data_IF_348918634773
#
_entry.id   IF_348918634773
#
_cell.length_a   1.000
_cell.length_b   1.000
_cell.length_c   1.000
_cell.angle_alpha   90.00
_cell.angle_beta   90.00
_cell.angle_gamma   90.00
#
_symmetry.space_group_name_H-M   'P 1'
#
loop_
_entity.id
_entity.type
_entity.pdbx_description
1 polymer ?
#
# COMPACT_ATOMS: atom_id res chain seq x y z
N UNK A 1 47.08 11.52 2.82
CA UNK A 1 46.03 10.96 3.50
C UNK A 1 45.00 11.03 1.57
N UNK A 2 44.58 9.50 1.27
CA UNK A 2 43.76 9.57 0.64
C UNK A 2 42.24 9.62 1.01
N UNK A 3 41.66 10.38 0.82
CA UNK A 3 40.41 10.74 0.84
C UNK A 3 39.32 9.36 0.32
N UNK A 4 38.91 9.04 2.08
CA UNK A 4 37.87 7.92 1.49
C UNK A 4 36.35 8.75 0.89
N UNK A 5 36.66 8.13 -0.65
CA UNK A 5 35.87 8.19 -1.67
C UNK A 5 34.03 7.85 -1.00
N UNK A 6 33.25 8.39 -0.86
CA UNK A 6 31.99 7.93 0.25
C UNK A 6 31.05 8.20 -1.26
N UNK A 7 30.17 7.06 -1.80
CA UNK A 7 29.51 6.12 -2.26
C UNK A 7 28.32 6.65 -1.89
N UNK A 8 27.46 7.13 -2.60
CA UNK A 8 26.03 7.64 -2.78
C UNK A 8 25.19 5.69 -2.53
N UNK A 9 24.00 5.96 -2.07
CA UNK A 9 23.32 5.32 -1.87
C UNK A 9 22.64 4.69 -3.30
N UNK A 10 22.21 5.72 -3.98
CA UNK A 10 22.10 5.64 -5.80
C UNK A 10 23.14 4.63 -5.90
N UNK A 11 24.41 5.43 -6.04
CA UNK A 11 25.73 4.38 -7.08
C UNK A 11 25.62 2.98 -6.60
N UNK A 12 25.24 2.70 -5.16
CA UNK A 12 25.37 1.32 -4.65
C UNK A 12 24.35 0.05 -5.30
N UNK A 13 23.11 1.02 -5.12
CA UNK A 13 21.88 0.57 -5.90
C UNK A 13 22.42 0.29 -7.77
N UNK A 14 22.74 1.25 -7.97
CA UNK A 14 23.32 1.19 -9.71
C UNK A 14 24.17 -0.07 -9.71
N UNK A 15 24.85 -0.11 -9.04
CA UNK A 15 26.28 -1.22 -8.85
C UNK A 15 25.82 -2.73 -8.78
N UNK A 16 24.58 -2.80 -7.86
CA UNK A 16 23.70 -4.19 -7.80
C UNK A 16 23.06 -4.29 -9.03
N UNK A 17 22.19 -3.16 -9.55
CA UNK A 17 21.76 -3.64 -10.53
C UNK A 17 22.26 -3.74 -11.91
N UNK A 18 23.66 -3.59 -12.00
CA UNK A 18 24.61 -3.61 -13.01
C UNK A 18 24.97 -1.99 -14.06
N UNK A 19 24.26 -1.25 -13.80
CA UNK A 19 24.04 0.16 -14.28
C UNK A 19 25.15 1.47 -14.38
N UNK A 20 26.22 0.86 -13.89
CA UNK A 20 27.18 1.11 -13.31
C UNK A 20 28.24 1.21 -14.14
N UNK A 21 29.30 2.69 -15.09
CA UNK A 21 29.92 2.48 -15.88
C UNK A 21 31.00 1.59 -15.80
N UNK A 22 31.87 1.20 -16.82
CA UNK A 22 33.31 0.28 -16.48
C UNK A 22 34.41 1.21 -15.21
N UNK A 23 34.57 2.80 -15.33
CA UNK A 23 35.25 3.10 -14.42
C UNK A 23 35.01 3.53 -13.16
N UNK A 24 33.43 3.88 -12.98
CA UNK A 24 32.88 3.90 -11.62
C UNK A 24 32.80 2.30 -10.69
N UNK A 25 32.73 1.52 -11.63
CA UNK A 25 32.67 0.02 -11.21
C UNK A 25 34.40 -0.32 -10.87
N UNK A 26 35.10 -0.21 -11.64
CA UNK A 26 36.13 -0.35 -11.30
C UNK A 26 37.04 0.63 -9.89
N UNK A 27 36.12 1.51 -9.94
CA UNK A 27 36.46 2.84 -8.54
C UNK A 27 36.22 2.01 -7.23
N UNK A 28 34.65 1.74 -7.28
CA UNK A 28 33.71 0.86 -6.52
C UNK A 28 34.16 -0.33 -6.00
N UNK A 29 35.02 -1.13 -6.66
CA UNK A 29 35.86 -2.51 -6.16
C UNK A 29 36.74 -1.99 -5.31
N UNK A 30 37.65 -1.48 -5.91
CA UNK A 30 38.85 -0.89 -5.33
C UNK A 30 38.74 -0.52 -4.29
N UNK A 31 37.58 0.45 -4.18
CA UNK A 31 37.05 1.23 -2.75
C UNK A 31 36.88 0.40 -1.73
N UNK A 32 35.73 -0.91 -2.31
CA UNK A 32 35.55 -1.65 -1.21
C UNK A 32 36.59 -3.04 -0.55
N UNK A 33 37.45 -3.31 -1.32
CA UNK A 33 38.69 -4.00 -0.85
C UNK A 33 39.69 -3.36 0.35
N UNK A 34 39.32 -2.56 0.12
CA UNK A 34 40.14 -1.60 1.81
C UNK A 34 38.99 -0.54 2.71
N UNK A 35 37.55 -1.33 2.30
CA UNK A 35 36.55 -0.42 3.32
C UNK A 35 35.68 -1.73 3.49
N UNK A 36 35.95 -2.50 4.69
CA UNK A 36 34.91 -3.20 5.01
C UNK A 36 33.68 -2.98 5.23
N UNK A 37 33.12 -1.27 5.56
CA UNK A 37 32.38 -1.00 6.13
C UNK A 37 31.27 -0.69 4.71
N UNK A 38 31.88 -0.69 3.56
CA UNK A 38 31.56 -0.38 2.20
C UNK A 38 31.07 -1.87 1.49
N UNK A 39 31.94 -2.87 2.10
CA UNK A 39 31.56 -4.08 1.47
C UNK A 39 30.18 -5.23 2.64
N UNK A 40 30.19 -4.11 3.58
CA UNK A 40 29.45 -4.59 4.29
C UNK A 40 28.12 -4.11 3.47
N UNK A 41 27.89 -2.98 3.39
CA UNK A 41 26.59 -2.64 2.71
C UNK A 41 26.19 -3.01 1.41
N UNK A 42 27.38 -3.05 0.56
CA UNK A 42 27.20 -3.94 -0.71
C UNK A 42 26.61 -5.20 -0.86
N UNK A 43 27.27 -5.72 0.39
CA UNK A 43 26.57 -7.07 0.69
C UNK A 43 25.46 -7.44 1.09
N UNK A 44 24.97 -6.62 2.15
CA UNK A 44 23.52 -6.39 2.50
C UNK A 44 22.58 -5.58 0.89
N UNK A 45 22.99 -5.00 0.21
CA UNK A 45 22.00 -4.32 -1.04
C UNK A 45 21.86 -5.84 -1.98
N UNK A 46 22.64 -6.45 -2.31
CA UNK A 46 22.90 -7.94 -2.81
C UNK A 46 21.98 -8.66 -2.54
N UNK A 47 21.93 -8.59 -1.22
CA UNK A 47 20.73 -10.02 -0.39
C UNK A 47 19.82 -9.60 -0.25
N UNK A 48 19.57 -8.21 -0.55
CA UNK A 48 17.80 -7.81 -0.82
C UNK A 48 17.69 -8.19 -1.94
N UNK A 49 18.26 -7.97 -3.08
CA UNK A 49 17.93 -8.17 -4.49
C UNK A 49 17.86 -9.78 -4.44
N UNK A 50 18.86 -10.49 -4.37
CA UNK A 50 18.54 -11.64 -4.83
C UNK A 50 17.17 -12.43 -4.26
N UNK A 51 16.82 -12.13 -2.60
CA UNK A 51 15.43 -12.04 -1.99
C UNK A 51 14.20 -11.44 -2.66
N UNK A 52 14.62 -11.00 -3.46
CA UNK A 52 13.25 -10.18 -4.25
C UNK A 52 13.29 -11.08 -5.86
N UNK A 53 14.15 -11.58 -6.08
CA UNK A 53 14.28 -12.18 -7.34
C UNK A 53 13.58 -13.25 -6.91
N UNK A 54 14.62 -14.38 -5.86
CA UNK A 54 13.30 -15.09 -4.76
C UNK A 54 12.40 -15.36 -4.77
N UNK A 55 11.50 -14.27 -4.36
CA UNK A 55 10.45 -13.92 -4.62
C UNK A 55 9.32 -14.06 -5.44
N UNK A 56 10.23 -14.04 -6.91
CA UNK A 56 9.52 -13.82 -8.53
C UNK A 56 9.59 -14.89 -9.17
N UNK A 57 10.54 -15.80 -8.46
CA UNK A 57 11.08 -16.86 -9.58
C UNK A 57 10.06 -18.12 -9.83
N UNK A 58 8.88 -18.08 -9.02
CA UNK A 58 7.65 -18.94 -9.17
C UNK A 58 6.68 -18.21 -9.85
N UNK A 59 6.80 -16.69 -10.42
CA UNK A 59 5.39 -16.59 -10.57
C UNK A 59 5.14 -16.64 -12.23
N UNK A 60 3.99 -17.80 -12.33
CA UNK A 60 3.96 -18.19 -13.77
C UNK A 60 3.81 -17.28 -14.89
N UNK A 61 4.49 -17.18 -15.89
CA UNK A 61 4.19 -16.12 -17.17
C UNK A 61 2.80 -16.11 -17.28
N UNK A 62 2.17 -14.82 -17.28
CA UNK A 62 1.28 -14.43 -18.39
C UNK A 62 0.98 -15.27 -19.63
N UNK A 63 0.23 -16.07 -20.20
CA UNK A 63 -0.33 -16.40 -20.56
C UNK A 63 -0.62 -15.80 -21.94
N UNK A 64 0.15 -15.45 -22.67
CA UNK A 64 0.55 -14.41 -24.75
C UNK A 64 -0.92 -15.55 -24.92
N UNK A 65 -1.79 -14.76 -25.67
CA UNK A 65 -2.97 -15.64 -26.39
C UNK A 65 -2.36 -16.06 -27.64
N UNK A 66 -1.87 -17.04 -27.90
CA UNK A 66 -1.50 -17.71 -29.36
C UNK A 66 -2.44 -16.33 -30.55
N UNK A 67 -1.70 -15.97 -30.96
CA UNK A 67 -1.82 -14.95 -32.40
C UNK A 67 -2.18 -16.43 -33.51
N UNK A 68 -3.27 -16.78 -33.75
CA UNK A 68 -4.17 -17.32 -35.27
C UNK A 68 -3.37 -17.05 -36.48
N UNK A 69 -2.16 -17.36 -36.82
CA UNK A 69 -2.00 -16.96 -38.36
C UNK A 69 -3.30 -17.02 -39.41
N UNK A 70 -3.57 -15.56 -39.61
CA UNK A 70 -4.87 -15.03 -40.65
C UNK A 70 -4.65 -15.90 -42.09
N UNK A 71 -5.05 -17.00 -41.86
CA UNK A 71 -5.43 -17.74 -43.58
C UNK A 71 -5.91 -16.67 -44.27
N UNK A 72 -5.45 -16.33 -45.35
CA UNK A 72 -5.37 -15.35 -46.77
C UNK A 72 -6.48 -15.54 -47.43
N UNK A 73 -7.25 -16.96 -47.69
CA UNK A 73 -8.19 -17.50 -48.16
C UNK A 73 -10.06 -16.99 -47.83
N UNK A 74 -10.11 -16.31 -46.99
CA UNK A 74 -11.72 -16.20 -46.65
C UNK A 74 -11.69 -14.68 -46.55
N UNK A 75 -11.14 -13.73 -46.73
CA UNK A 75 -11.39 -12.20 -46.36
C UNK A 75 -12.39 -11.09 -47.09
N UNK A 76 -12.64 -11.94 -48.02
CA UNK A 76 -14.27 -11.45 -49.58
C UNK A 76 -15.10 -11.96 -48.75
N UNK A 77 -15.70 -13.12 -48.33
CA UNK A 77 -16.64 -13.62 -47.81
C UNK A 77 -16.69 -13.19 -46.54
N UNK A 78 -15.94 -13.12 -45.48
CA UNK A 78 -15.95 -12.47 -44.09
C UNK A 78 -16.55 -11.07 -44.04
N UNK A 79 -16.35 -10.25 -45.28
CA UNK A 79 -16.56 -8.54 -44.99
C UNK A 79 -17.62 -8.52 -45.57
N UNK A 80 -18.60 -9.34 -46.06
CA UNK A 80 -19.93 -9.33 -46.69
C UNK A 80 -21.06 -10.18 -45.35
N UNK A 81 -20.65 -11.35 -44.46
CA UNK A 81 -20.86 -11.40 -43.30
C UNK A 81 -20.98 -10.61 -42.22
N UNK A 82 -19.88 -9.93 -42.46
CA UNK A 82 -19.51 -8.50 -40.87
C UNK A 82 -20.29 -7.56 -41.23
N UNK A 83 -20.10 -7.09 -42.55
CA UNK A 83 -21.46 -5.82 -42.77
C UNK A 83 -22.82 -6.21 -42.73
N UNK A 84 -23.66 -7.85 -42.45
CA UNK A 84 -25.06 -7.69 -42.37
C UNK A 84 -24.45 -8.07 -40.83
N UNK A 85 -24.10 -8.39 -40.16
CA UNK A 85 -23.78 -8.45 -38.29
C UNK A 85 -23.68 -7.17 -38.21
N UNK A 86 -23.30 -6.47 -39.12
CA UNK A 86 -23.23 -4.50 -38.31
C UNK A 86 -24.54 -3.75 -38.43
N UNK A 87 -24.55 -3.74 -39.82
CA UNK A 87 -26.19 -3.32 -39.79
C UNK A 87 -27.40 -4.06 -38.92
N UNK A 88 -27.58 -5.23 -39.09
CA UNK A 88 -28.86 -5.85 -37.90
C UNK A 88 -28.12 -5.64 -36.51
N UNK A 89 -26.83 -5.66 -36.36
CA UNK A 89 -26.46 -5.08 -35.03
C UNK A 89 -26.70 -3.34 -34.29
N UNK A 90 -26.22 -2.37 -35.56
CA UNK A 90 -26.89 -1.10 -35.45
C UNK A 90 -28.10 -0.86 -34.86
N UNK A 91 -28.85 -1.73 -35.91
CA UNK A 91 -30.62 -1.18 -35.88
C UNK A 91 -31.18 -2.15 -34.71
N UNK A 92 -30.53 -3.26 -34.40
CA UNK A 92 -31.58 -3.94 -32.97
C UNK A 92 -30.69 -3.70 -31.79
N UNK A 93 -29.27 -2.26 -32.00
CA UNK A 93 -29.11 -1.45 -30.65
C UNK A 93 -29.85 -0.46 -30.72
N UNK A 94 -30.03 0.37 -31.79
CA UNK A 94 -31.05 1.60 -31.73
C UNK A 94 -32.18 1.54 -31.44
N UNK A 95 -32.95 0.12 -31.89
CA UNK A 95 -34.01 -0.18 -31.32
C UNK A 95 -34.30 -0.61 -29.95
N UNK A 96 -33.09 -1.37 -29.69
CA UNK A 96 -33.04 -1.81 -28.17
C UNK A 96 -33.03 -0.44 -26.99
N UNK A 97 -32.22 0.17 -27.46
CA UNK A 97 -31.86 1.34 -27.00
C UNK A 97 -32.88 2.04 -26.97
N UNK A 98 -33.49 2.26 -27.82
CA UNK A 98 -35.43 3.46 -27.49
C UNK A 98 -35.91 2.57 -26.84
N UNK A 99 -36.13 1.15 -26.83
CA UNK A 99 -37.26 0.51 -25.89
C UNK A 99 -36.59 0.58 -24.33
N UNK A 100 -35.68 0.58 -24.01
CA UNK A 100 -35.07 0.17 -22.83
C UNK A 100 -34.91 1.52 -22.05
N UNK A 101 -34.86 2.72 -22.98
CA UNK A 101 -34.83 4.10 -22.39
C UNK A 101 -35.94 4.53 -21.90
N UNK A 102 -37.11 4.07 -22.29
CA UNK A 102 -38.56 4.19 -22.29
C UNK A 102 -39.26 2.98 -21.15
N UNK A 103 -38.25 2.08 -20.23
CA UNK A 103 -38.90 1.72 -19.56
C UNK A 103 -37.78 1.07 -18.13
N UNK A 104 -36.70 2.35 -18.33
CA UNK A 104 -35.62 2.72 -17.04
C UNK A 104 -36.83 3.18 -16.38
N UNK A 105 -37.31 2.84 -15.85
CA UNK A 105 -37.72 4.04 -14.27
C UNK A 105 -36.20 4.21 -13.95
N UNK A 106 -35.70 5.47 -14.19
CA UNK A 106 -34.48 6.33 -13.09
C UNK A 106 -34.03 5.36 -12.33
N UNK A 107 -33.87 4.83 -12.44
CA UNK A 107 -32.66 4.29 -10.52
C UNK A 107 -33.23 5.17 -9.94
N UNK A 108 -33.86 5.01 -9.06
CA UNK A 108 -33.70 5.85 -7.51
C UNK A 108 -32.25 5.61 -7.24
N UNK A 109 -31.09 6.66 -7.56
CA UNK A 109 -29.94 6.60 -6.98
C UNK A 109 -29.94 6.64 -5.36
N UNK A 110 -30.19 5.59 -5.00
CA UNK A 110 -29.64 5.57 -3.68
C UNK A 110 -28.86 6.25 -3.17
N UNK A 111 -28.93 7.35 -2.49
CA UNK A 111 -27.62 8.20 -2.13
C UNK A 111 -26.43 7.56 -2.07
N UNK A 112 -25.20 7.49 -2.67
CA UNK A 112 -24.05 7.07 -2.92
C UNK A 112 -23.47 7.60 -1.60
N UNK A 113 -23.37 6.98 -0.34
CA UNK A 113 -23.07 7.62 0.51
C UNK A 113 -21.51 7.73 0.34
N UNK A 114 -20.57 9.12 0.44
CA UNK A 114 -19.18 8.87 -0.20
C UNK A 114 -18.95 8.08 1.52
N UNK A 115 -17.97 7.47 1.00
CA UNK A 115 -17.36 6.81 2.42
C UNK A 115 -15.79 7.23 2.28
N UNK A 116 -15.47 7.96 3.04
CA UNK A 116 -14.10 8.86 3.45
C UNK A 116 -13.48 7.74 4.23
N UNK A 117 -12.50 6.69 4.50
CA UNK A 117 -12.06 6.20 5.16
C UNK A 117 -10.68 6.32 5.42
N UNK A 118 -10.03 6.64 6.76
CA UNK A 118 -8.63 6.80 6.92
C UNK A 118 -7.74 6.35 7.13
N UNK A 119 -6.80 5.59 7.58
CA UNK A 119 -6.09 5.10 7.92
C UNK A 119 -4.65 5.97 8.88
N UNK A 120 -4.39 6.50 9.80
CA UNK A 120 -3.39 6.90 10.61
C UNK A 120 -1.90 6.25 11.05
N UNK A 121 -1.41 6.17 10.83
CA UNK A 121 0.05 5.24 11.43
C UNK A 121 1.13 6.38 11.90
N UNK A 122 0.98 5.87 13.36
CA UNK A 122 1.84 6.15 14.06
C UNK A 122 3.00 5.49 14.48
N UNK A 123 4.14 6.11 14.28
CA UNK A 123 5.53 5.58 14.32
C UNK A 123 6.79 6.16 15.56
N UNK A 124 6.34 7.50 15.85
CA UNK A 124 6.96 8.14 16.61
C UNK A 124 6.71 7.75 18.66
N UNK A 125 7.53 7.36 18.93
CA UNK A 125 7.78 8.07 20.70
C UNK A 125 7.16 9.01 21.34
N UNK A 126 7.18 10.21 20.22
CA UNK A 126 6.74 11.69 20.47
C UNK A 126 5.46 12.43 21.64
N UNK A 127 5.60 11.98 22.31
CA UNK A 127 4.33 12.88 23.05
C UNK A 127 3.10 13.53 22.24
N UNK A 128 4.08 14.52 22.17
CA UNK A 128 3.05 15.81 21.25
C UNK A 128 2.74 15.01 19.40
N UNK A 129 3.54 14.65 18.68
CA UNK A 129 2.73 13.22 17.98
C UNK A 129 2.22 12.79 17.93
N UNK A 130 2.02 11.74 18.85
CA UNK A 130 0.99 11.05 19.33
C UNK A 130 0.12 11.83 19.91
N UNK A 131 -0.42 12.67 20.63
CA UNK A 131 -1.50 13.82 20.98
C UNK A 131 -2.14 13.99 19.48
N UNK A 132 -0.85 14.77 18.83
CA UNK A 132 -1.26 15.67 17.41
C UNK A 132 -2.13 14.16 16.88
N UNK A 133 -2.02 12.89 16.11
CA UNK A 133 -2.25 11.83 16.08
C UNK A 133 -4.49 11.94 16.29
N UNK A 134 -4.39 11.62 17.94
CA UNK A 134 -5.71 11.35 18.38
C UNK A 134 -6.32 12.88 18.20
N UNK A 135 -5.66 14.24 17.93
CA UNK A 135 -6.61 15.18 17.48
C UNK A 135 -6.88 15.40 16.15
N UNK A 136 -6.14 14.72 14.97
CA UNK A 136 -6.23 14.54 13.71
C UNK A 136 -7.74 13.41 13.77
N UNK A 137 -7.69 12.51 14.00
CA UNK A 137 -8.89 11.66 13.86
C UNK A 137 -10.00 12.28 14.61
N UNK A 138 -9.69 12.97 15.85
CA UNK A 138 -10.86 13.91 16.09
C UNK A 138 -11.36 14.96 15.04
N UNK A 139 -10.74 15.56 14.56
CA UNK A 139 -11.07 16.48 13.26
C UNK A 139 -11.49 16.10 12.02
N UNK A 140 -11.06 15.10 11.79
CA UNK A 140 -11.51 14.05 10.74
C UNK A 140 -13.01 13.29 11.12
N UNK A 141 -13.34 13.25 11.90
CA UNK A 141 -14.44 12.77 12.42
C UNK A 141 -15.82 13.64 12.41
N UNK A 142 -15.15 15.35 12.95
CA UNK A 142 -16.28 16.20 13.28
C UNK A 142 -16.37 16.69 11.88
N UNK A 143 -15.39 16.92 10.84
CA UNK A 143 -14.93 17.18 9.50
C UNK A 143 -16.13 16.53 8.52
N UNK A 144 -16.79 15.36 9.04
CA UNK A 144 -17.51 14.76 8.43
C UNK A 144 -19.17 15.76 7.77
N UNK A 145 -19.70 15.72 7.13
CA UNK A 145 -20.75 16.16 6.41
C UNK A 145 -21.86 15.17 6.55
N UNK A 146 -22.89 15.96 6.28
CA UNK A 146 -24.58 15.10 6.93
C UNK A 146 -24.46 13.99 5.47
N UNK A 147 -24.50 12.99 6.34
CA UNK A 147 -24.52 11.80 5.53
C UNK A 147 -23.80 10.83 4.79
N UNK A 148 -22.77 11.54 5.71
CA UNK A 148 -21.19 11.05 4.92
C UNK A 148 -20.90 10.04 6.20
N UNK A 149 -20.60 8.93 5.76
CA UNK A 149 -19.85 7.90 6.42
C UNK A 149 -18.42 7.94 6.85
N UNK A 150 -17.44 8.43 8.03
CA UNK A 150 -16.41 8.15 7.93
C UNK A 150 -15.70 7.27 8.82
N UNK A 151 -14.69 6.33 8.52
CA UNK A 151 -14.27 5.37 9.14
C UNK A 151 -12.64 6.07 9.44
N UNK A 152 -12.32 6.22 10.77
CA UNK A 152 -10.89 5.94 11.06
C UNK A 152 -10.24 5.14 11.51
N UNK A 153 -9.11 4.57 11.94
CA UNK A 153 -8.38 3.32 12.19
C UNK A 153 -7.15 4.16 12.41
N UNK A 154 -6.36 3.96 13.71
CA UNK A 154 -5.08 4.55 13.74
C UNK A 154 -3.91 3.03 14.26
N UNK A 155 -3.13 2.92 13.62
CA UNK A 155 -1.86 1.55 13.77
C UNK A 155 -0.95 2.44 14.29
N UNK A 156 -0.38 2.08 15.21
CA UNK A 156 0.38 2.12 16.09
C UNK A 156 1.69 1.38 15.83
N UNK A 157 3.28 1.08 15.60
CA UNK A 157 4.23 0.44 15.34
C UNK A 157 5.27 1.14 15.87
N UNK A 158 6.75 0.31 16.33
CA UNK A 158 8.04 0.71 16.49
C UNK A 158 7.53 1.49 18.06
N UNK A 159 7.94 2.97 18.00
CA UNK A 159 7.87 3.71 19.32
C UNK A 159 6.34 4.17 19.39
N UNK A 160 5.85 4.36 18.26
CA UNK A 160 4.36 4.82 18.46
C UNK A 160 3.70 3.43 19.02
N UNK A 161 4.03 2.77 19.31
CA UNK A 161 3.45 1.53 20.06
C UNK A 161 3.25 2.17 21.74
N UNK A 162 4.08 2.83 22.02
CA UNK A 162 3.78 3.68 23.88
C UNK A 162 2.31 4.39 23.50
N UNK A 163 1.79 5.06 22.37
CA UNK A 163 0.27 5.33 22.34
C UNK A 163 -0.47 4.70 23.35
N UNK A 164 -0.41 2.89 22.68
CA UNK A 164 -1.39 2.24 23.36
C UNK A 164 -0.78 1.42 23.74
N UNK A 165 0.10 1.35 24.63
CA UNK A 165 0.77 0.13 26.32
C UNK A 165 0.25 1.48 27.23
N UNK A 166 -0.30 0.36 28.00
CA UNK A 166 -1.59 0.78 28.98
C UNK A 166 -0.68 1.51 29.81
N UNK A 167 0.65 0.73 30.46
CA UNK A 167 1.31 1.33 31.30
C UNK A 167 2.72 2.59 30.99
N UNK A 168 2.09 2.95 29.70
CA UNK A 168 3.27 4.39 29.62
C UNK A 168 2.32 5.36 28.29
N UNK A 169 1.23 5.52 28.22
CA UNK A 169 0.40 6.20 27.64
C UNK A 169 -0.29 7.17 28.67
N UNK A 170 -0.13 8.42 28.40
CA UNK A 170 -1.03 9.16 29.65
C UNK A 170 -1.92 9.22 28.61
N UNK A 171 -2.68 8.72 27.35
CA UNK A 171 -3.93 8.98 26.60
C UNK A 171 -4.74 8.33 26.57
N UNK A 172 -5.03 7.64 27.53
CA UNK A 172 -5.97 6.23 27.83
C UNK A 172 -7.42 7.00 27.72
N UNK A 173 -7.54 8.49 28.23
CA UNK A 173 -9.20 8.39 28.37
C UNK A 173 -9.33 9.34 27.31
N UNK A 174 -8.66 9.70 26.29
CA UNK A 174 -8.43 10.48 24.56
C UNK A 174 -8.78 9.00 23.44
N UNK A 175 -7.98 8.31 23.68
CA UNK A 175 -7.87 6.77 23.28
C UNK A 175 -9.59 6.51 23.53
N UNK A 176 -10.19 6.45 24.71
CA UNK A 176 -11.48 5.67 25.19
C UNK A 176 -12.64 6.50 24.12
N UNK A 177 -12.36 7.93 24.21
CA UNK A 177 -13.32 9.03 23.70
C UNK A 177 -13.63 8.40 22.60
N UNK A 178 -12.11 8.23 21.75
CA UNK A 178 -11.79 8.08 19.85
C UNK A 178 -12.72 6.78 19.79
N UNK A 179 -12.57 6.06 20.35
CA UNK A 179 -13.46 4.44 20.65
C UNK A 179 -14.86 4.38 20.72
N UNK A 180 -15.40 5.49 21.83
CA UNK A 180 -17.04 5.41 21.67
C UNK A 180 -17.32 6.37 20.28
N UNK A 181 -16.48 6.83 19.60
CA UNK A 181 -16.99 7.26 18.61
C UNK A 181 -16.31 6.55 17.35
N UNK A 182 -16.46 5.39 17.38
CA UNK A 182 -16.14 4.19 16.23
C UNK A 182 -14.54 4.09 15.43
N UNK A 183 -13.72 4.91 16.11
CA UNK A 183 -12.39 4.70 15.83
C UNK A 183 -11.49 3.60 16.64
N UNK A 184 -11.09 2.83 15.39
CA UNK A 184 -10.01 1.57 15.65
C UNK A 184 -8.90 1.56 15.98
N UNK A 185 -8.71 0.70 16.78
CA UNK A 185 -6.88 1.00 16.89
C UNK A 185 -6.54 -0.51 17.22
N UNK A 186 -4.94 -0.44 16.21
CA UNK A 186 -4.38 -1.16 16.02
C UNK A 186 -2.81 -1.20 16.69
N UNK A 187 -2.45 -2.13 17.36
CA UNK A 187 -1.02 -2.34 17.74
C UNK A 187 -0.45 -3.43 16.83
N UNK A 188 0.88 -2.78 15.80
CA UNK A 188 1.60 -3.72 15.22
C UNK A 188 1.99 -5.31 16.14
N UNK A 189 1.33 -6.07 15.35
CA UNK A 189 1.83 -7.81 16.27
C UNK A 189 3.25 -7.72 16.32
N UNK A 190 4.25 -7.42 15.21
CA UNK A 190 5.58 -7.58 15.32
C UNK A 190 6.18 -6.78 16.14
N UNK A 191 5.33 -5.69 15.92
CA UNK A 191 6.28 -4.64 17.69
C UNK A 191 6.06 -5.04 18.78
N UNK A 192 4.93 -5.80 19.14
CA UNK A 192 4.39 -6.38 20.55
C UNK A 192 5.04 -7.54 20.66
N UNK A 193 5.33 -8.62 19.71
CA UNK A 193 6.32 -9.72 19.76
C UNK A 193 8.12 -9.51 20.00
N UNK A 194 8.04 -8.11 19.30
CA UNK A 194 9.66 -8.16 20.25
C UNK A 194 9.75 -7.47 21.10
N UNK A 195 8.98 -6.32 21.44
CA UNK A 195 9.09 -6.28 22.85
C UNK A 195 9.10 -7.15 24.35
N UNK A 196 8.08 -7.82 23.52
CA UNK A 196 7.80 -9.46 24.56
C UNK A 196 8.99 -10.20 24.77
N UNK A 197 9.55 -10.36 22.84
CA UNK A 197 10.99 -10.71 23.38
C UNK A 197 11.98 -9.99 23.89
N UNK A 198 11.63 -9.02 24.20
CA UNK A 198 13.00 -8.50 24.77
C UNK A 198 12.56 -8.50 26.44
N UNK A 199 11.69 -8.96 26.92
CA UNK A 199 11.46 -9.51 28.27
C UNK A 199 10.38 -8.32 28.96
N UNK A 200 10.09 -7.15 27.98
CA UNK A 200 9.12 -6.26 28.13
C UNK A 200 7.39 -6.75 28.16
N UNK A 201 7.27 -6.74 29.19
CA UNK A 201 5.25 -7.05 29.43
C UNK A 201 4.84 -5.64 28.72
N UNK A 202 3.88 -6.43 27.54
CA UNK A 202 3.09 -5.11 26.94
C UNK A 202 1.33 -5.34 27.07
N UNK A 203 0.41 -4.70 27.65
CA UNK A 203 -0.40 -4.20 28.46
C UNK A 203 -1.41 -3.59 27.52
N UNK A 204 -1.97 -3.65 26.27
CA UNK A 204 -2.68 -2.74 25.59
C UNK A 204 -3.80 -2.19 26.19
N UNK A 205 -4.18 -1.29 26.09
CA UNK A 205 -5.34 -0.10 26.36
C UNK A 205 -6.40 -1.21 25.54
N UNK A 206 -7.42 -1.52 26.39
CA UNK A 206 -8.37 -2.15 25.84
C UNK A 206 -9.13 -1.85 24.46
N UNK A 207 -9.75 -3.20 24.18
CA UNK A 207 -10.45 -2.93 22.65
C UNK A 207 -9.51 -2.25 21.24
N UNK A 208 -7.85 -2.85 21.93
CA UNK A 208 -6.88 -2.73 20.95
C UNK A 208 -6.88 -3.71 20.03
N UNK A 209 -6.91 -3.56 18.69
CA UNK A 209 -6.17 -5.47 18.17
C UNK A 209 -5.13 -5.34 17.58
N UNK A 210 -4.06 -6.53 17.92
CA UNK A 210 -2.71 -6.67 17.57
C UNK A 210 -2.68 -8.06 16.92
N UNK A 211 -3.64 -8.30 15.78
CA UNK A 211 -3.93 -9.72 15.06
C UNK A 211 -2.95 -9.12 13.66
N UNK A 212 -2.33 -8.07 12.96
CA UNK A 212 -1.76 -7.69 12.26
C UNK A 212 -0.99 -6.59 12.17
N UNK A 213 -0.17 -7.19 11.24
CA UNK A 213 1.59 -6.12 11.34
C UNK A 213 0.93 -4.52 11.13
N UNK A 214 1.78 -3.49 10.79
CA UNK A 214 1.13 -2.56 10.44
C UNK A 214 1.73 -2.47 8.48
N UNK A 215 2.42 -3.02 8.18
CA UNK A 215 2.57 -3.28 6.66
C UNK A 215 1.36 -3.99 6.28
N UNK A 216 0.47 -5.24 6.88
CA UNK A 216 -0.30 -5.89 5.91
C UNK A 216 -1.65 -4.77 6.43
N UNK A 217 -2.22 -4.24 7.66
CA UNK A 217 -2.71 -2.99 7.70
C UNK A 217 -2.86 -2.11 6.79
N UNK A 218 -1.82 -1.47 6.45
CA UNK A 218 -1.73 0.14 5.43
C UNK A 218 -2.02 -0.51 4.37
N UNK A 219 -1.13 -2.05 3.59
CA UNK A 219 -1.41 -2.47 2.20
C UNK A 219 -2.73 -2.63 2.22
N UNK A 220 -3.38 -3.40 2.82
CA UNK A 220 -5.03 -3.90 2.78
C UNK A 220 -5.99 -2.47 2.89
N UNK A 221 -5.13 -1.61 3.77
CA UNK A 221 -6.31 -0.80 3.29
C UNK A 221 -6.24 0.25 2.18
N UNK A 222 -4.78 0.18 1.78
CA UNK A 222 -4.78 1.01 0.51
C UNK A 222 -5.56 0.67 -0.49
N UNK A 223 -5.55 -0.43 -0.43
CA UNK A 223 -5.83 -1.69 -1.65
C UNK A 223 -7.50 -1.30 -2.10
N UNK A 224 -8.14 -0.98 -0.69
CA UNK A 224 -9.34 -0.70 -0.51
C UNK A 224 -9.99 0.99 -0.73
N UNK A 225 -8.79 1.65 -0.91
CA UNK A 225 -9.24 3.22 -1.31
C UNK A 225 -9.00 3.54 0.07
N UNK A 226 -8.60 3.17 1.15
CA UNK A 226 -8.41 4.14 2.54
C UNK A 226 -7.04 5.30 1.93
N UNK A 227 -8.07 6.47 2.84
CA UNK A 227 -6.52 7.45 2.46
C UNK A 227 -5.46 7.09 3.86
N UNK A 228 -4.31 7.54 3.77
CA UNK A 228 -3.21 6.78 4.72
C UNK A 228 -2.25 8.13 4.48
N UNK A 229 -2.40 8.06 6.34
CA UNK A 229 -1.19 9.34 6.90
C UNK A 229 -0.63 9.14 7.22
N UNK A 230 0.59 9.27 7.57
CA UNK A 230 1.74 9.12 8.68
C UNK A 230 1.98 10.17 9.55
N UNK A 231 1.94 9.93 10.49
CA UNK A 231 2.02 10.64 11.75
C UNK A 231 3.49 10.63 12.05
#
# INVERSE_FOLDING_TARGET
MKKDEHFSEEQLNAFVDGELDPEEKSRLYNNADRSPELDQRLCQQRKVKELVKHAYDNVPEPVRPARSPLSRGGFFRRVLAAGVLLTVGLGAGLLGHYYFDQNRAAPVAEPVVAVNNYLLHVTSGDPGEMFAALQHAEALLEAADDGEQRRVEIIANEKGLDLLRRDVTPYAREISALQASDVVFYACSRTVERLEASGVQVELVPYTNADFTALDRVVSRMQEGWKYEKI
#
